data_IF_389475981598
#
_entry.id   IF_389475981598
#
_cell.length_a   1.000
_cell.length_b   1.000
_cell.length_c   1.000
_cell.angle_alpha   90.00
_cell.angle_beta   90.00
_cell.angle_gamma   90.00
#
_symmetry.space_group_name_H-M   'P 1'
#
loop_
_entity.id
_entity.type
_entity.pdbx_description
1 polymer ?
#
# COMPACT_ATOMS: atom_id res chain seq x y z
N UNK A 1 -12.55 -40.31 28.60
CA UNK A 1 -12.90 -40.26 27.10
C UNK A 1 -13.33 -38.68 26.60
N UNK A 2 -12.82 -38.01 25.85
CA UNK A 2 -12.17 -38.37 24.90
C UNK A 2 -10.65 -37.10 24.65
N UNK A 3 -10.41 -37.80 23.40
CA UNK A 3 -8.85 -36.91 23.99
C UNK A 3 -8.04 -35.84 23.52
N UNK A 4 -7.59 -34.90 23.85
CA UNK A 4 -6.32 -34.02 23.71
C UNK A 4 -6.08 -34.40 22.33
N UNK A 5 -6.69 -33.45 21.07
CA UNK A 5 -6.04 -33.73 20.14
C UNK A 5 -4.71 -32.48 20.34
N UNK A 6 -3.40 -32.31 20.59
CA UNK A 6 -2.58 -31.89 20.81
C UNK A 6 -2.34 -31.96 18.86
N UNK A 7 -2.98 -30.87 18.42
CA UNK A 7 -2.66 -30.32 16.97
C UNK A 7 -0.69 -29.33 17.29
N UNK A 8 -0.01 -30.49 16.66
CA UNK A 8 1.38 -30.13 16.48
C UNK A 8 1.82 -28.69 16.18
N UNK A 9 2.34 -28.02 16.44
CA UNK A 9 2.64 -26.96 15.75
C UNK A 9 3.31 -27.15 14.27
N UNK A 10 2.24 -26.71 13.45
CA UNK A 10 2.72 -26.38 12.11
C UNK A 10 3.59 -26.21 11.68
N UNK A 11 4.67 -27.43 11.18
CA UNK A 11 5.98 -26.39 10.91
C UNK A 11 6.47 -25.64 10.09
N UNK A 12 7.11 -24.39 10.88
CA UNK A 12 6.89 -23.43 9.98
C UNK A 12 7.71 -23.93 8.48
N UNK A 13 6.48 -24.02 7.19
CA UNK A 13 7.34 -24.36 6.04
C UNK A 13 8.17 -23.36 5.47
N UNK A 14 8.38 -22.35 6.04
CA UNK A 14 9.36 -21.75 5.27
C UNK A 14 11.08 -21.76 6.14
N UNK A 15 10.97 -22.63 7.22
CA UNK A 15 12.25 -23.25 7.68
C UNK A 15 12.24 -24.91 6.98
N UNK A 16 11.63 -25.55 6.97
CA UNK A 16 12.09 -26.91 6.42
C UNK A 16 11.94 -27.21 4.80
N UNK A 17 11.40 -26.60 4.05
CA UNK A 17 11.59 -26.72 2.68
C UNK A 17 12.90 -26.29 2.02
N UNK A 18 13.50 -26.97 0.81
CA UNK A 18 14.32 -26.84 0.24
C UNK A 18 14.33 -25.54 -0.66
N UNK A 19 15.31 -24.42 -0.27
CA UNK A 19 14.80 -23.18 -0.69
C UNK A 19 14.72 -22.93 -2.06
N UNK A 20 14.62 -23.79 -3.37
CA UNK A 20 14.35 -23.52 -4.54
C UNK A 20 13.43 -23.68 -4.32
N UNK A 21 12.55 -24.99 -3.93
CA UNK A 21 11.06 -25.29 -3.68
C UNK A 21 9.97 -24.31 -3.05
N UNK A 22 10.83 -23.87 -2.15
CA UNK A 22 9.98 -22.83 -1.46
C UNK A 22 9.93 -21.21 -1.90
N UNK A 23 10.96 -20.77 -2.62
CA UNK A 23 11.26 -19.18 -3.58
C UNK A 23 9.87 -19.99 -4.40
N UNK A 24 10.06 -20.88 -5.61
CA UNK A 24 9.25 -21.15 -6.36
C UNK A 24 7.64 -20.92 -5.68
N UNK A 25 7.16 -21.64 -4.54
CA UNK A 25 5.87 -21.64 -3.48
C UNK A 25 5.36 -20.47 -3.58
N UNK A 26 6.31 -19.62 -3.05
CA UNK A 26 5.96 -18.46 -2.35
C UNK A 26 5.83 -17.29 -3.20
N UNK A 27 6.99 -17.39 -4.59
CA UNK A 27 7.06 -16.46 -5.45
C UNK A 27 6.02 -16.26 -6.19
N UNK A 28 5.35 -17.84 -6.86
CA UNK A 28 4.47 -17.51 -8.07
C UNK A 28 3.33 -17.05 -7.34
N UNK A 29 2.73 -17.30 -6.32
CA UNK A 29 1.18 -16.60 -6.19
C UNK A 29 1.82 -14.93 -5.92
N UNK A 30 2.73 -14.68 -5.47
CA UNK A 30 2.95 -13.32 -5.30
C UNK A 30 2.99 -12.25 -6.81
N UNK A 31 3.82 -12.54 -7.69
CA UNK A 31 3.65 -12.33 -8.90
C UNK A 31 2.75 -12.29 -9.93
N UNK A 32 1.72 -13.57 -9.50
CA UNK A 32 0.54 -13.43 -10.16
C UNK A 32 -0.35 -12.18 -9.35
N UNK A 33 0.13 -11.78 -8.17
CA UNK A 33 -1.07 -10.51 -7.73
C UNK A 33 -0.28 -9.74 -7.85
N UNK A 34 0.74 -9.36 -8.06
CA UNK A 34 1.72 -7.92 -8.95
C UNK A 34 1.51 -7.99 -10.26
N UNK A 35 1.16 -9.11 -11.13
CA UNK A 35 0.43 -8.79 -12.31
C UNK A 35 -1.19 -8.55 -12.39
N UNK A 36 -1.85 -8.98 -11.37
CA UNK A 36 -3.20 -9.05 -11.55
C UNK A 36 -3.24 -7.05 -10.73
N UNK A 37 -2.49 -6.88 -9.87
CA UNK A 37 -2.33 -5.06 -9.69
C UNK A 37 -2.05 -4.27 -10.81
N UNK A 38 -0.61 -4.79 -11.50
CA UNK A 38 -0.22 -4.14 -13.07
C UNK A 38 -1.71 -3.43 -14.23
N UNK A 39 -2.41 -4.86 -14.30
CA UNK A 39 -3.50 -4.81 -14.91
C UNK A 39 -4.37 -4.04 -14.62
N UNK A 40 -4.61 -4.11 -13.00
CA UNK A 40 -5.69 -3.24 -12.63
C UNK A 40 -5.46 -1.66 -13.11
N UNK A 41 -4.00 -1.18 -12.77
CA UNK A 41 -3.79 0.11 -12.84
C UNK A 41 -3.86 0.45 -14.00
N UNK A 42 -3.23 -0.37 -15.08
CA UNK A 42 -3.88 -0.04 -16.53
C UNK A 42 -5.17 0.11 -17.26
N UNK A 43 -6.06 -0.54 -16.39
CA UNK A 43 -7.44 -0.69 -16.87
C UNK A 43 -8.20 0.67 -16.13
N UNK A 44 -7.60 1.01 -14.89
CA UNK A 44 -8.35 2.09 -13.99
C UNK A 44 -8.07 3.36 -14.90
N UNK A 45 -6.70 3.78 -15.16
CA UNK A 45 -6.06 4.78 -16.38
C UNK A 45 -7.28 4.95 -17.42
N UNK A 46 -7.00 4.07 -17.91
CA UNK A 46 -7.98 3.52 -19.29
C UNK A 46 -9.52 4.14 -19.26
N UNK A 47 -10.09 3.56 -17.90
CA UNK A 47 -11.58 4.31 -17.98
C UNK A 47 -11.68 5.10 -17.42
N UNK A 48 -10.93 6.12 -16.76
CA UNK A 48 -10.80 7.64 -16.05
C UNK A 48 -10.21 8.30 -17.33
N UNK A 49 -9.71 7.50 -18.32
CA UNK A 49 -9.14 8.74 -19.48
C UNK A 49 -10.36 8.79 -20.81
N UNK A 50 -10.85 7.88 -20.93
CA UNK A 50 -12.23 7.90 -21.87
C UNK A 50 -13.55 8.78 -20.78
N UNK A 51 -13.19 9.11 -19.38
CA UNK A 51 -14.75 9.72 -18.68
C UNK A 51 -15.03 10.93 -19.30
N UNK A 52 -13.66 11.96 -19.65
CA UNK A 52 -13.24 13.03 -19.46
C UNK A 52 -12.18 13.52 -19.78
N UNK A 53 -11.39 14.43 -20.99
CA UNK A 53 -10.17 15.13 -20.71
C UNK A 53 -9.88 16.16 -20.27
N UNK A 54 -10.51 16.55 -19.28
CA UNK A 54 -10.63 17.14 -18.06
C UNK A 54 -10.15 16.96 -16.84
N UNK A 55 -10.91 15.79 -16.55
CA UNK A 55 -10.60 14.60 -15.46
C UNK A 55 -9.26 14.17 -15.53
N UNK A 56 -8.82 13.35 -16.86
CA UNK A 56 -8.01 13.02 -17.14
C UNK A 56 -6.51 13.97 -16.71
N UNK A 57 -6.82 15.04 -17.49
CA UNK A 57 -5.53 15.98 -16.99
C UNK A 57 -5.58 16.63 -15.13
N UNK A 58 -6.77 16.60 -14.60
CA UNK A 58 -6.83 16.23 -12.73
C UNK A 58 -6.16 15.17 -12.58
N UNK A 59 -6.61 14.17 -12.80
CA UNK A 59 -6.23 12.33 -12.38
C UNK A 59 -4.45 12.58 -12.55
N UNK A 60 -4.19 12.78 -13.83
CA UNK A 60 -2.49 13.07 -14.41
C UNK A 60 -1.77 14.24 -13.24
N UNK A 61 -2.35 15.31 -13.03
CA UNK A 61 -1.82 16.65 -11.65
C UNK A 61 -2.07 15.96 -10.38
N UNK A 62 -2.88 14.95 -9.84
CA UNK A 62 -2.58 14.43 -8.96
C UNK A 62 -1.84 12.88 -8.46
N UNK A 63 -1.57 12.59 -9.34
CA UNK A 63 -0.91 11.34 -10.02
C UNK A 63 1.18 11.84 -9.23
N UNK A 64 1.30 12.94 -9.47
CA UNK A 64 2.58 13.03 -8.54
C UNK A 64 2.74 13.06 -6.71
N UNK A 65 1.44 13.57 -6.38
CA UNK A 65 0.94 13.19 -5.02
C UNK A 65 1.13 11.79 -4.74
N UNK A 66 -0.09 11.33 -5.38
CA UNK A 66 -0.34 9.75 -4.99
C UNK A 66 0.83 9.38 -5.18
N UNK A 67 2.00 9.03 -5.93
CA UNK A 67 3.12 8.73 -5.81
C UNK A 67 4.03 8.75 -4.88
N UNK A 68 4.04 10.09 -4.33
CA UNK A 68 4.81 10.06 -3.16
C UNK A 68 4.08 9.86 -2.33
N UNK A 69 2.85 9.66 -1.62
CA UNK A 69 2.09 8.60 -0.41
C UNK A 69 2.37 7.44 -1.08
N UNK A 70 2.45 6.67 -2.31
CA UNK A 70 2.65 5.09 -2.60
C UNK A 70 3.92 4.93 -2.19
N UNK A 71 5.25 5.94 -2.35
CA UNK A 71 6.10 5.45 -2.20
C UNK A 71 7.04 5.67 -0.65
N UNK A 72 5.96 6.33 0.29
CA UNK A 72 5.87 6.62 1.90
C UNK A 72 5.87 5.10 2.53
N UNK A 73 4.55 4.61 1.63
CA UNK A 73 3.72 3.48 2.34
C UNK A 73 4.12 2.32 2.10
N UNK A 74 4.89 2.11 0.08
CA UNK A 74 5.87 1.31 0.67
C UNK A 74 6.69 0.73 1.07
N UNK A 75 7.78 1.73 1.15
CA UNK A 75 8.77 1.73 1.87
C UNK A 75 8.45 1.38 3.06
N UNK A 76 7.61 2.15 3.85
CA UNK A 76 7.27 1.95 5.31
C UNK A 76 6.79 0.05 5.67
N UNK A 77 6.01 -0.17 4.41
CA UNK A 77 5.53 -1.72 4.36
C UNK A 77 6.82 -2.77 4.36
N UNK A 78 7.58 -2.05 3.22
CA UNK A 78 8.97 -2.83 3.00
C UNK A 78 9.61 -3.09 4.64
N UNK A 79 10.09 -2.04 5.04
CA UNK A 79 10.86 -1.77 6.71
C UNK A 79 10.33 -2.81 7.40
N UNK A 80 9.01 -2.45 7.64
CA UNK A 80 8.29 -3.24 8.53
C UNK A 80 8.71 -4.52 8.58
N UNK A 81 8.23 -5.35 7.13
CA UNK A 81 8.60 -6.90 6.95
C UNK A 81 9.90 -7.29 7.18
N UNK A 82 10.94 -6.25 6.82
CA UNK A 82 12.22 -6.39 6.77
C UNK A 82 12.50 -7.11 8.69
N UNK A 83 11.97 -6.11 9.45
CA UNK A 83 12.03 -6.40 10.67
C UNK A 83 11.81 -7.21 11.35
N UNK A 84 10.00 -7.43 11.23
CA UNK A 84 9.68 -8.96 11.30
C UNK A 84 10.53 -10.02 10.91
N UNK A 85 10.44 -9.58 9.56
CA UNK A 85 11.32 -11.29 8.91
C UNK A 85 12.50 -11.44 9.70
N UNK A 86 13.79 -10.85 10.37
CA UNK A 86 14.74 -11.20 10.76
C UNK A 86 14.38 -11.46 12.08
N UNK A 87 13.43 -10.74 13.02
CA UNK A 87 13.15 -11.80 14.19
C UNK A 87 12.60 -12.70 14.26
N UNK A 88 11.67 -13.18 13.68
CA UNK A 88 11.37 -14.29 13.31
C UNK A 88 12.38 -15.81 12.77
N UNK A 89 13.24 -14.88 11.86
CA UNK A 89 14.05 -16.08 11.90
C UNK A 89 14.96 -16.16 12.50
N UNK A 90 15.25 -15.15 13.71
CA UNK A 90 16.07 -15.52 15.36
C UNK A 90 14.80 -16.09 15.95
N UNK A 91 14.27 -16.64 15.88
CA UNK A 91 13.06 -17.43 16.37
C UNK A 91 12.83 -16.49 17.98
N UNK A 92 12.65 -15.25 17.86
CA UNK A 92 12.02 -14.54 18.72
C UNK A 92 10.78 -14.25 18.55
N UNK A 93 9.68 -14.91 18.51
CA UNK A 93 8.37 -14.55 18.57
C UNK A 93 7.49 -13.62 19.29
N UNK A 94 8.11 -13.40 19.97
CA UNK A 94 7.62 -12.15 20.97
C UNK A 94 7.69 -10.71 20.80
N UNK A 95 9.48 -10.47 20.23
CA UNK A 95 9.80 -9.86 19.72
C UNK A 95 9.48 -8.90 18.41
N UNK A 96 9.02 -10.10 17.42
CA UNK A 96 8.82 -10.23 16.47
C UNK A 96 7.07 -9.88 16.31
N UNK A 97 6.25 -10.38 17.31
CA UNK A 97 4.73 -9.12 17.70
C UNK A 97 5.21 -7.86 18.27
N UNK A 98 5.80 -7.99 18.67
CA UNK A 98 6.18 -6.37 19.70
C UNK A 98 6.16 -5.52 18.43
N UNK A 99 7.63 -5.83 17.24
CA UNK A 99 8.04 -5.45 16.07
C UNK A 99 6.69 -5.24 15.09
N UNK A 100 5.67 -5.87 14.79
CA UNK A 100 4.40 -6.03 14.05
C UNK A 100 3.58 -4.89 14.94
N UNK A 101 3.10 -4.70 15.78
CA UNK A 101 2.14 -3.97 16.96
C UNK A 101 2.98 -2.39 16.99
N UNK A 102 3.72 -2.17 16.78
CA UNK A 102 4.69 -1.24 16.65
C UNK A 102 4.62 -0.64 15.28
N UNK A 103 4.30 -1.37 14.50
CA UNK A 103 4.49 -0.59 12.90
C UNK A 103 2.84 -0.85 12.57
N UNK A 104 1.97 -1.38 13.23
CA UNK A 104 0.77 -0.77 13.09
C UNK A 104 1.03 0.15 13.90
N UNK A 105 1.22 0.79 14.76
CA UNK A 105 0.85 2.21 15.62
C UNK A 105 1.53 3.10 14.60
N UNK A 106 2.49 3.20 13.95
CA UNK A 106 3.65 3.41 13.27
C UNK A 106 2.77 4.27 11.66
N UNK A 107 2.19 2.71 11.05
CA UNK A 107 1.08 2.72 10.35
C UNK A 107 0.02 3.79 10.30
N UNK A 108 -1.07 3.69 11.65
CA UNK A 108 -1.70 4.62 11.97
C UNK A 108 -1.57 5.95 12.11
N UNK A 109 0.05 6.22 12.70
CA UNK A 109 0.10 7.60 12.69
C UNK A 109 0.33 8.29 11.23
N UNK A 110 1.11 7.31 10.47
CA UNK A 110 1.44 8.17 8.95
C UNK A 110 -0.22 8.00 8.07
N UNK A 111 -1.28 7.14 8.37
CA UNK A 111 -2.32 7.57 8.17
C UNK A 111 -3.57 8.79 8.19
N UNK A 112 -3.28 8.93 9.63
CA UNK A 112 -3.28 10.49 10.63
C UNK A 112 -2.42 11.49 9.77
N UNK A 113 -1.00 11.67 9.59
CA UNK A 113 -0.22 12.64 8.72
C UNK A 113 -0.86 12.90 7.26
N UNK A 114 -0.83 11.76 6.58
CA UNK A 114 -1.40 11.86 4.92
C UNK A 114 -2.61 12.39 5.00
N UNK A 115 -3.61 11.80 5.86
CA UNK A 115 -5.53 12.45 5.46
C UNK A 115 -5.35 14.22 6.10
N UNK A 116 -4.12 14.86 7.23
CA UNK A 116 -4.15 16.08 7.25
C UNK A 116 -3.14 16.75 6.35
N UNK A 117 -2.62 16.08 5.38
CA UNK A 117 -1.32 15.96 4.31
C UNK A 117 -2.28 16.52 2.90
N UNK A 118 -3.34 15.24 3.38
CA UNK A 118 -4.48 15.85 2.55
C UNK A 118 -5.30 16.77 2.32
N UNK A 119 -5.94 16.68 3.73
CA UNK A 119 -7.01 17.93 3.74
C UNK A 119 -6.26 19.30 3.45
N UNK A 120 -5.05 19.85 3.66
CA UNK A 120 -4.14 20.67 4.01
C UNK A 120 -3.74 21.08 2.55
N UNK A 121 -3.12 20.37 1.61
CA UNK A 121 -2.50 20.44 0.55
C UNK A 121 -3.44 20.35 -0.44
N UNK A 122 -4.59 19.64 -0.75
CA UNK A 122 -5.30 19.28 -2.20
C UNK A 122 -5.56 20.58 -2.41
N UNK A 123 -5.90 21.65 -1.88
CA UNK A 123 -7.05 22.93 -2.44
C UNK A 123 -5.56 23.92 -2.71
N UNK A 124 -4.20 23.85 -1.98
CA UNK A 124 -3.64 25.28 -2.61
C UNK A 124 -2.65 24.50 -3.86
N UNK A 125 -2.83 23.13 -3.77
CA UNK A 125 -2.11 22.36 -5.47
C UNK A 125 -3.34 22.47 -6.10
N UNK A 126 -4.29 22.47 -5.64
CA UNK A 126 -5.40 22.39 -7.45
C UNK A 126 -5.35 24.24 -7.60
N UNK A 127 -4.62 24.74 -6.79
CA UNK A 127 -5.28 26.36 -7.13
C UNK A 127 -3.78 26.47 -7.86
N UNK A 128 -3.14 26.25 -7.81
CA UNK A 128 -1.66 26.09 -8.48
C UNK A 128 -1.29 25.89 -10.01
N UNK A 129 -2.39 24.64 -9.91
CA UNK A 129 -2.37 24.10 -11.63
C UNK A 129 -3.46 24.41 -12.36
N UNK A 130 -4.76 24.74 -11.39
CA UNK A 130 -5.92 24.82 -11.92
C UNK A 130 -5.70 26.04 -13.19
N UNK A 131 -4.67 27.09 -12.31
CA UNK A 131 -4.33 28.69 -13.57
C UNK A 131 -5.61 29.30 -13.80
N UNK A 132 -6.93 29.25 -13.03
CA UNK A 132 -7.77 29.89 -13.28
C UNK A 132 -9.31 29.67 -13.94
N UNK A 133 -9.26 28.03 -13.95
CA UNK A 133 -10.16 27.38 -14.46
C UNK A 133 -11.02 26.62 -13.36
N UNK A 134 -12.41 27.03 -13.14
CA UNK A 134 -12.56 26.53 -11.81
C UNK A 134 -13.58 25.40 -11.93
N UNK A 135 -13.68 24.76 -13.42
CA UNK A 135 -13.98 23.09 -13.60
C UNK A 135 -12.82 22.24 -13.38
N UNK A 136 -11.96 22.88 -13.87
CA UNK A 136 -10.62 22.08 -13.25
C UNK A 136 -10.56 21.73 -12.08
N UNK A 137 -10.45 23.13 -11.75
CA UNK A 137 -10.21 23.04 -9.46
C UNK A 137 -11.18 22.29 -8.97
N UNK A 138 -12.88 22.31 -9.32
CA UNK A 138 -13.49 21.31 -8.45
C UNK A 138 -13.44 19.95 -8.50
N UNK A 139 -12.56 19.33 -9.95
CA UNK A 139 -12.64 17.75 -10.31
C UNK A 139 -11.38 17.84 -10.02
N UNK A 140 -10.33 18.15 -9.36
CA UNK A 140 -8.92 18.61 -8.96
C UNK A 140 -9.33 18.38 -7.56
N UNK A 141 -9.77 18.84 -7.40
CA UNK A 141 -9.90 19.16 -5.53
C UNK A 141 -10.79 17.92 -5.04
N UNK A 142 -11.88 17.78 -5.90
CA UNK A 142 -12.88 16.64 -5.42
C UNK A 142 -11.83 15.00 -5.22
N UNK A 143 -11.35 14.74 -6.10
CA UNK A 143 -10.08 13.82 -6.72
C UNK A 143 -9.28 13.50 -5.71
N UNK A 144 -8.63 14.68 -5.63
CA UNK A 144 -7.36 14.40 -3.96
C UNK A 144 -7.96 14.45 -3.09
N UNK A 145 -9.34 15.23 -2.57
CA UNK A 145 -9.91 14.61 -1.25
C UNK A 145 -10.32 13.51 -1.38
N UNK A 146 -10.79 13.13 -2.41
CA UNK A 146 -11.24 11.59 -1.93
C UNK A 146 -10.28 10.72 -2.39
N UNK A 147 -8.84 10.77 -2.76
CA UNK A 147 -7.84 9.52 -3.03
C UNK A 147 -6.80 9.98 -2.00
N UNK A 148 -6.78 11.38 -1.10
CA UNK A 148 -5.78 11.39 0.31
C UNK A 148 -6.58 11.39 1.66
N UNK A 149 -7.31 11.40 1.39
CA UNK A 149 -8.54 10.90 2.78
C UNK A 149 -9.27 9.67 3.12
#
# INVERSE_FOLDING_TARGET
MEETRTERPRENKMGTMPVGKLLVVMSVPTMFSMLIQALYNIVDSIFVSRYSEKALTAVSLAFPLQNLMFAFAIGLSIGMCSVVSRRLGEKREDEAKRAAETGYTIELIFMVFFMLVGAFVSKPFARIYAKGDEELLRYTTTYLRICLM
#
